data_IF_175191531033
#
_entry.id   IF_175191531033
#
_cell.length_a   1.000
_cell.length_b   1.000
_cell.length_c   1.000
_cell.angle_alpha   90.00
_cell.angle_beta   90.00
_cell.angle_gamma   90.00
#
_symmetry.space_group_name_H-M   'P 1'
#
loop_
_entity.id
_entity.type
_entity.pdbx_description
1 polymer ?
#
# COMPACT_ATOMS: atom_id res chain seq x y z
N UNK A 1 5.54 1.71 -39.11
CA UNK A 1 5.79 2.07 -37.85
C UNK A 1 6.43 0.22 -37.35
N UNK A 2 7.60 0.66 -36.68
CA UNK A 2 7.57 -0.56 -36.06
C UNK A 2 7.28 -0.89 -34.57
N UNK A 3 6.30 -2.04 -34.42
CA UNK A 3 5.86 -1.91 -32.79
C UNK A 3 7.46 -2.95 -32.22
N UNK A 4 7.75 -2.72 -31.52
CA UNK A 4 7.85 -3.52 -30.23
C UNK A 4 7.99 -3.92 -28.96
N UNK A 5 7.68 -5.07 -28.53
CA UNK A 5 7.13 -5.76 -27.22
C UNK A 5 8.02 -5.78 -26.11
N UNK A 6 8.16 -5.68 -25.05
CA UNK A 6 9.11 -5.55 -23.88
C UNK A 6 8.62 -6.64 -22.72
N UNK A 7 9.48 -7.06 -21.77
CA UNK A 7 8.77 -7.53 -20.63
C UNK A 7 9.97 -6.83 -19.24
N UNK A 8 9.13 -6.35 -18.78
CA UNK A 8 10.05 -5.50 -17.45
C UNK A 8 9.65 -6.03 -16.19
N UNK A 9 10.38 -6.40 -15.36
CA UNK A 9 9.82 -6.88 -14.19
C UNK A 9 10.33 -5.37 -13.00
N UNK A 10 8.75 -5.18 -11.99
CA UNK A 10 9.09 -3.92 -11.53
C UNK A 10 9.32 -4.14 -9.86
N UNK A 11 10.31 -4.20 -9.16
CA UNK A 11 9.72 -4.66 -7.59
C UNK A 11 10.20 -3.26 -6.69
N UNK A 12 9.66 -2.97 -5.58
CA UNK A 12 9.30 -1.91 -4.96
C UNK A 12 9.81 -2.43 -3.21
N UNK A 13 10.16 -1.75 -2.61
CA UNK A 13 10.48 -1.80 -1.05
C UNK A 13 9.56 -0.66 -0.34
N UNK A 14 8.17 -0.92 0.23
CA UNK A 14 7.67 0.25 0.50
C UNK A 14 7.49 -0.02 2.33
N UNK A 15 8.07 0.86 3.17
CA UNK A 15 8.10 0.79 4.38
C UNK A 15 6.88 1.42 4.97
N UNK A 16 6.29 0.69 5.95
CA UNK A 16 5.04 1.06 6.57
C UNK A 16 5.23 0.82 8.11
N UNK A 17 4.79 2.35 8.91
CA UNK A 17 4.85 2.48 10.40
C UNK A 17 3.07 2.57 10.48
N UNK A 18 2.99 1.91 11.44
CA UNK A 18 1.51 1.35 12.18
C UNK A 18 1.42 2.23 13.77
N UNK A 19 1.12 3.05 14.18
CA UNK A 19 0.61 3.11 15.51
C UNK A 19 -0.42 1.97 15.83
N UNK A 20 -0.19 0.99 16.27
CA UNK A 20 -1.17 -0.42 16.59
C UNK A 20 -2.22 0.05 17.31
N UNK A 21 -1.58 0.90 18.67
CA UNK A 21 -2.99 1.49 19.28
C UNK A 21 -4.20 2.05 18.92
N UNK A 22 -3.95 2.54 17.18
CA UNK A 22 -5.04 3.25 16.69
C UNK A 22 -5.70 2.20 15.89
N UNK A 23 -5.13 0.62 15.46
CA UNK A 23 -5.80 -0.37 14.70
C UNK A 23 -6.34 -1.18 15.72
N UNK A 24 -6.75 -0.64 16.39
CA UNK A 24 -7.77 -1.53 17.94
C UNK A 24 -8.78 -2.83 17.95
N UNK A 25 -9.11 -3.33 18.35
CA UNK A 25 -10.38 -4.32 17.45
C UNK A 25 -11.54 -4.01 17.55
N UNK A 26 -12.26 -2.53 17.73
CA UNK A 26 -12.91 -1.97 17.19
C UNK A 26 -13.14 -1.26 15.67
N UNK A 27 -11.51 -0.87 15.09
CA UNK A 27 -11.28 -0.32 14.23
C UNK A 27 -11.10 -1.53 12.96
N UNK A 28 -10.66 -2.63 13.47
CA UNK A 28 -10.46 -3.90 13.11
C UNK A 28 -11.94 -4.45 12.44
N UNK A 29 -12.35 -4.75 13.40
CA UNK A 29 -13.99 -4.94 13.37
C UNK A 29 -14.63 -4.49 12.08
N UNK A 30 -14.64 -3.05 12.23
CA UNK A 30 -15.45 -2.27 11.19
C UNK A 30 -14.94 -2.56 10.03
N UNK A 31 -14.12 -2.41 9.71
CA UNK A 31 -12.65 -2.76 8.61
C UNK A 31 -13.05 -4.10 7.89
N UNK A 32 -12.88 -4.98 8.87
CA UNK A 32 -13.48 -6.29 8.41
C UNK A 32 -15.10 -6.34 7.61
N UNK A 33 -15.90 -5.54 8.10
CA UNK A 33 -17.32 -5.67 7.94
C UNK A 33 -17.32 -5.16 6.53
N UNK A 34 -16.79 -3.98 6.46
CA UNK A 34 -17.37 -3.34 5.31
C UNK A 34 -15.89 -3.78 4.07
N UNK A 35 -14.76 -3.82 4.31
CA UNK A 35 -13.66 -3.82 3.33
C UNK A 35 -13.16 -5.21 3.24
N UNK A 36 -11.55 -5.46 3.65
CA UNK A 36 -11.28 -7.21 3.84
C UNK A 36 -11.34 -7.61 4.46
N UNK A 37 -11.08 -8.99 5.07
CA UNK A 37 -11.32 -9.61 5.91
C UNK A 37 -9.83 -9.91 6.46
N UNK A 38 -9.66 -8.62 7.29
CA UNK A 38 -7.84 -8.50 7.40
C UNK A 38 -8.15 -9.01 9.26
N UNK A 39 -7.49 -9.76 9.37
CA UNK A 39 -7.31 -10.37 11.01
C UNK A 39 -6.05 -9.12 11.91
N UNK A 40 -5.05 -9.27 11.20
CA UNK A 40 -3.88 -8.44 12.04
C UNK A 40 -3.02 -7.85 11.21
N UNK A 41 -2.32 -6.76 11.79
CA UNK A 41 -1.71 -4.91 11.92
C UNK A 41 -1.22 -5.76 10.10
N UNK A 42 -0.30 -6.42 10.31
CA UNK A 42 0.71 -6.98 9.00
C UNK A 42 -0.07 -6.81 8.23
N UNK A 43 -1.39 -7.40 7.49
CA UNK A 43 -2.14 -7.23 6.27
C UNK A 43 -2.80 -6.01 6.25
N UNK A 44 -2.93 -5.11 7.24
CA UNK A 44 -3.30 -3.98 6.77
C UNK A 44 -1.81 -3.03 6.66
N UNK A 45 -0.57 -3.39 6.63
CA UNK A 45 0.77 -3.08 6.58
C UNK A 45 0.79 -3.40 4.98
N UNK A 46 0.91 -4.56 4.33
CA UNK A 46 0.87 -5.39 3.17
C UNK A 46 -0.10 -4.61 2.13
N UNK A 47 -1.48 -4.26 2.40
CA UNK A 47 -2.05 -3.81 1.94
C UNK A 47 -1.93 -2.10 1.63
N UNK A 48 -1.30 -1.25 3.03
CA UNK A 48 -1.12 0.36 2.40
C UNK A 48 0.13 -0.28 1.48
N UNK A 49 1.16 -1.24 1.50
CA UNK A 49 2.43 -1.21 0.38
C UNK A 49 1.77 -1.22 -0.32
N UNK A 50 0.84 -2.61 -1.02
CA UNK A 50 0.42 -2.61 -2.52
C UNK A 50 -0.02 -1.15 -2.69
N UNK A 51 -1.44 -0.60 -2.07
CA UNK A 51 -1.83 0.54 -2.90
C UNK A 51 -0.65 1.57 -2.73
N UNK A 52 0.07 1.59 -1.95
CA UNK A 52 1.06 2.97 -2.51
C UNK A 52 2.20 2.61 -3.68
N UNK A 53 2.51 0.95 -3.35
CA UNK A 53 3.42 0.65 -4.58
C UNK A 53 2.47 0.84 -6.47
N UNK A 54 1.15 0.79 -6.45
CA UNK A 54 0.49 1.07 -7.48
C UNK A 54 0.57 2.52 -7.49
N UNK A 55 0.71 3.41 -7.04
CA UNK A 55 0.02 4.95 -6.85
C UNK A 55 -1.39 4.95 -6.29
N UNK A 56 -1.90 4.39 -5.65
CA UNK A 56 -3.36 4.53 -5.71
C UNK A 56 -3.62 5.22 -4.27
N UNK A 57 -2.68 5.72 -3.39
CA UNK A 57 -2.71 6.47 -2.54
C UNK A 57 -1.72 8.12 -2.70
N UNK A 58 -2.17 9.43 -2.55
CA UNK A 58 -1.32 10.28 -2.76
C UNK A 58 -0.44 10.67 -1.64
N UNK A 59 0.91 11.14 -2.08
CA UNK A 59 2.10 11.41 -1.64
C UNK A 59 2.32 12.58 -0.38
N UNK A 60 0.92 12.83 -0.34
CA UNK A 60 0.47 14.04 0.43
C UNK A 60 0.52 13.74 1.93
N UNK A 61 0.52 14.82 2.68
CA UNK A 61 0.71 15.25 4.39
C UNK A 61 -0.39 14.48 5.01
N UNK A 62 -1.06 14.24 4.02
CA UNK A 62 -2.74 13.28 4.87
C UNK A 62 -3.30 12.63 3.85
N UNK A 63 -3.12 11.71 3.43
CA UNK A 63 -3.74 11.13 2.28
C UNK A 63 -4.86 10.01 2.69
N UNK A 64 -6.14 10.63 1.97
CA UNK A 64 -6.96 10.03 2.18
C UNK A 64 -7.00 8.28 1.88
N UNK A 65 -7.55 7.14 2.24
CA UNK A 65 -7.56 5.79 1.87
C UNK A 65 -8.93 5.08 2.33
N UNK A 66 -9.81 4.39 1.00
CA UNK A 66 -10.92 4.08 1.75
C UNK A 66 -11.17 2.99 2.35
N UNK A 67 -11.41 2.84 3.41
CA UNK A 67 -11.17 1.64 4.34
C UNK A 67 -10.64 2.62 6.04
N UNK A 68 -9.68 2.91 5.52
CA UNK A 68 -8.58 3.80 6.92
C UNK A 68 -8.80 5.14 6.82
N UNK A 69 -9.96 5.87 6.15
CA UNK A 69 -9.75 7.27 6.57
C UNK A 69 -8.42 8.12 6.10
N UNK A 70 -8.58 9.40 6.42
CA UNK A 70 -7.28 10.44 6.56
C UNK A 70 -6.31 9.54 7.54
N UNK A 71 -4.59 9.03 6.93
CA UNK A 71 -4.10 7.77 7.60
C UNK A 71 -3.23 8.67 8.48
N UNK A 72 -2.93 9.98 8.66
CA UNK A 72 -2.43 10.37 9.70
C UNK A 72 -3.37 10.30 10.76
N UNK A 73 -4.68 10.71 10.58
CA UNK A 73 -5.81 10.02 11.87
C UNK A 73 -5.49 8.72 12.71
N UNK A 74 -5.89 7.67 11.66
CA UNK A 74 -5.55 6.35 11.87
C UNK A 74 -4.07 5.50 12.04
N UNK A 75 -2.93 7.08 12.31
CA UNK A 75 -1.55 6.38 12.80
C UNK A 75 -0.84 5.36 11.69
N UNK A 76 -0.89 5.82 10.78
CA UNK A 76 -0.42 5.10 9.33
C UNK A 76 0.47 6.16 8.76
N UNK A 77 2.07 6.02 8.71
CA UNK A 77 2.88 6.42 7.97
C UNK A 77 3.92 5.31 6.65
N UNK A 78 3.68 5.83 5.47
CA UNK A 78 4.40 5.10 4.19
C UNK A 78 5.08 5.56 3.34
N UNK A 79 6.29 4.88 2.51
CA UNK A 79 7.47 5.41 2.25
C UNK A 79 7.89 4.13 1.21
N UNK A 80 8.65 4.80 -0.08
CA UNK A 80 9.18 3.95 -0.78
C UNK A 80 10.54 4.22 -0.94
N UNK A 81 11.10 3.04 0.16
CA UNK A 81 12.92 3.12 0.38
C UNK A 81 13.35 2.99 -1.04
N UNK A 82 13.28 1.73 -1.76
CA UNK A 82 13.66 1.20 -2.97
C UNK A 82 12.61 0.93 -3.75
N UNK A 83 13.14 1.06 -5.30
CA UNK A 83 12.36 0.51 -6.43
C UNK A 83 13.50 0.36 -7.78
N UNK A 84 13.63 -1.34 -8.06
CA UNK A 84 14.62 -1.65 -8.84
C UNK A 84 13.87 -1.97 -10.41
N UNK A 85 14.11 -1.69 -11.49
CA UNK A 85 13.78 -2.17 -12.42
C UNK A 85 14.69 -2.95 -13.32
N UNK A 86 14.29 -4.01 -14.38
CA UNK A 86 15.02 -5.08 -14.46
C UNK A 86 13.96 -5.44 -16.17
N UNK A 87 14.72 -5.51 -17.22
CA UNK A 87 14.65 -5.65 -18.27
C UNK A 87 15.04 -7.12 -18.81
N UNK A 88 13.40 -7.91 -18.62
CA UNK A 88 13.49 -9.38 -19.16
C UNK A 88 13.76 -9.94 -20.40
N UNK A 89 13.62 -8.97 -21.49
CA UNK A 89 13.89 -9.19 -22.66
C UNK A 89 12.60 -8.50 -23.84
N UNK A 90 13.09 -8.70 -24.95
CA UNK A 90 12.11 -8.35 -26.35
C UNK A 90 10.93 -9.59 -26.14
N UNK A 91 9.70 -9.41 -26.31
CA UNK A 91 8.64 -10.50 -26.84
C UNK A 91 8.88 -10.60 -28.37
#
# INVERSE_FOLDING_TARGET
MAVRKFSVLVSQVVEVTIDDSKLDEAFMAEFRASHYQFDTVEQHAEHIAQLAARGLIDMGPNPFVEGYGPLVEVGVEYGCRNANTELLGDL
#
